data_IF_016675931805
#
_entry.id   IF_016675931805
#
_cell.length_a   1.000
_cell.length_b   1.000
_cell.length_c   1.000
_cell.angle_alpha   90.00
_cell.angle_beta   90.00
_cell.angle_gamma   90.00
#
_symmetry.space_group_name_H-M   'P 1'
#
loop_
_entity.id
_entity.type
_entity.pdbx_description
1 polymer ?
#
# COMPACT_ATOMS: atom_id res chain seq x y z
N UNK A 1 -63.65 -24.20 30.06
CA UNK A 1 -62.74 -23.71 31.27
C UNK A 1 -61.53 -24.52 30.14
N UNK A 2 -60.46 -24.13 30.00
CA UNK A 2 -59.08 -24.46 29.83
C UNK A 2 -58.09 -23.24 29.36
N UNK A 3 -56.96 -23.50 29.67
CA UNK A 3 -56.07 -22.03 30.03
C UNK A 3 -55.12 -21.79 28.44
N UNK A 4 -54.68 -20.55 28.50
CA UNK A 4 -53.87 -19.43 27.95
C UNK A 4 -52.43 -20.52 28.18
N UNK A 5 -51.79 -21.03 27.49
CA UNK A 5 -50.18 -20.90 27.56
C UNK A 5 -49.61 -19.91 26.68
N UNK A 6 -48.34 -19.19 26.92
CA UNK A 6 -47.34 -17.95 26.54
C UNK A 6 -46.71 -18.87 25.51
N UNK A 7 -46.00 -18.22 24.51
CA UNK A 7 -45.38 -18.08 23.61
C UNK A 7 -43.67 -18.23 23.90
N UNK A 8 -43.04 -19.33 23.90
CA UNK A 8 -41.03 -19.20 24.47
C UNK A 8 -40.92 -18.95 23.49
N UNK A 9 -40.58 -17.57 23.72
CA UNK A 9 -39.01 -16.91 22.25
C UNK A 9 -37.75 -17.69 22.00
N UNK A 10 -37.55 -18.70 20.97
CA UNK A 10 -36.27 -19.32 20.87
C UNK A 10 -34.86 -17.93 20.90
N UNK A 11 -33.92 -18.59 21.28
CA UNK A 11 -32.78 -17.25 22.34
C UNK A 11 -31.90 -17.32 20.13
N UNK A 12 -31.87 -16.20 20.30
CA UNK A 12 -31.02 -15.71 19.26
C UNK A 12 -29.58 -16.57 18.93
N UNK A 13 -29.10 -17.21 17.88
CA UNK A 13 -27.90 -18.04 18.13
C UNK A 13 -26.67 -16.96 17.97
N UNK A 14 -25.69 -17.57 18.31
CA UNK A 14 -24.15 -16.41 18.80
C UNK A 14 -23.99 -16.41 17.76
N UNK A 15 -23.05 -15.19 17.01
CA UNK A 15 -22.11 -15.14 16.00
C UNK A 15 -21.06 -16.79 15.84
N UNK A 16 -21.19 -16.85 14.38
CA UNK A 16 -20.06 -17.66 13.81
C UNK A 16 -19.27 -18.44 14.57
N UNK A 17 -18.81 -19.27 15.60
CA UNK A 17 -17.90 -19.72 16.10
C UNK A 17 -17.40 -20.99 15.19
N UNK A 18 -15.97 -20.73 15.17
CA UNK A 18 -15.11 -21.67 14.20
C UNK A 18 -15.12 -23.15 14.71
N UNK A 19 -15.44 -24.25 14.11
CA UNK A 19 -15.56 -25.42 15.01
C UNK A 19 -13.92 -26.33 15.38
N UNK A 20 -14.68 -26.64 16.08
CA UNK A 20 -13.41 -27.43 17.52
C UNK A 20 -12.44 -28.00 16.16
N UNK A 21 -12.66 -29.12 15.31
CA UNK A 21 -11.94 -29.78 14.32
C UNK A 21 -10.77 -29.14 13.54
N UNK A 22 -11.83 -27.96 12.92
CA UNK A 22 -11.09 -27.08 12.19
C UNK A 22 -9.82 -26.38 12.96
N UNK A 23 -10.20 -25.61 14.13
CA UNK A 23 -9.34 -24.87 15.31
C UNK A 23 -8.08 -25.93 15.63
N UNK A 24 -8.18 -27.11 15.67
CA UNK A 24 -7.08 -28.11 15.94
C UNK A 24 -6.21 -27.97 14.69
N UNK A 25 -6.89 -28.07 14.04
CA UNK A 25 -6.21 -27.96 12.30
C UNK A 25 -5.39 -26.72 12.44
N UNK A 26 -5.62 -25.79 12.52
CA UNK A 26 -4.94 -24.38 12.68
C UNK A 26 -4.00 -24.10 13.69
N UNK A 27 -4.37 -24.90 14.83
CA UNK A 27 -3.04 -25.39 15.82
C UNK A 27 -1.89 -25.72 15.40
N UNK A 28 -2.09 -27.37 14.77
CA UNK A 28 -1.17 -27.68 14.46
C UNK A 28 -0.33 -26.98 12.75
N UNK A 29 -1.21 -26.53 11.91
CA UNK A 29 -0.46 -25.91 10.80
C UNK A 29 0.71 -24.56 11.61
N UNK A 30 -0.05 -24.04 12.79
CA UNK A 30 0.30 -22.80 13.22
C UNK A 30 2.33 -23.29 13.64
N UNK A 31 1.83 -24.39 14.51
CA UNK A 31 2.93 -25.33 15.20
C UNK A 31 4.11 -25.32 14.24
N UNK A 32 4.00 -26.38 12.93
CA UNK A 32 4.26 -26.51 11.59
C UNK A 32 5.16 -25.35 10.77
N UNK A 33 4.41 -24.04 11.30
CA UNK A 33 5.53 -23.14 10.55
C UNK A 33 7.12 -22.88 11.11
N UNK A 34 7.40 -23.72 12.17
CA UNK A 34 8.44 -23.29 12.51
C UNK A 34 9.91 -24.59 12.13
N UNK A 35 9.44 -25.73 11.52
CA UNK A 35 9.89 -26.57 10.85
C UNK A 35 9.75 -26.70 9.46
N UNK A 36 10.93 -26.25 9.17
CA UNK A 36 11.28 -25.80 8.06
C UNK A 36 10.81 -26.94 6.30
N UNK A 37 11.08 -28.29 6.88
CA UNK A 37 9.75 -28.78 6.10
C UNK A 37 8.70 -29.08 5.96
N UNK A 38 7.85 -28.83 7.07
CA UNK A 38 6.87 -28.30 6.68
C UNK A 38 5.85 -27.09 7.12
N UNK A 39 6.95 -26.01 6.76
CA UNK A 39 6.69 -24.72 6.65
C UNK A 39 5.89 -24.80 5.63
N UNK A 40 6.34 -24.93 4.29
CA UNK A 40 5.58 -24.71 2.97
C UNK A 40 4.26 -25.03 2.75
N UNK A 41 3.79 -26.19 3.87
CA UNK A 41 2.18 -27.05 3.34
C UNK A 41 1.55 -26.04 4.44
N UNK A 42 2.09 -25.91 5.80
CA UNK A 42 1.35 -24.80 6.97
C UNK A 42 1.15 -23.37 6.42
N UNK A 43 1.84 -22.51 5.41
CA UNK A 43 1.78 -21.59 4.75
C UNK A 43 0.26 -21.45 4.02
N UNK A 44 0.84 -22.72 3.16
CA UNK A 44 -0.15 -23.00 2.18
C UNK A 44 -1.90 -22.63 2.97
N UNK A 45 -2.14 -23.47 3.72
CA UNK A 45 -3.49 -24.01 4.67
C UNK A 45 -3.55 -22.33 5.21
N UNK A 46 -3.01 -22.49 5.88
CA UNK A 46 -2.86 -20.78 6.78
C UNK A 46 -3.47 -19.99 5.72
N UNK A 47 -2.96 -19.78 4.75
CA UNK A 47 -3.66 -18.60 3.80
C UNK A 47 -5.04 -19.39 3.54
N UNK A 48 -5.34 -20.09 2.86
CA UNK A 48 -7.03 -20.54 3.00
C UNK A 48 -7.42 -20.52 3.65
N UNK A 49 -7.18 -20.34 5.18
CA UNK A 49 -7.85 -20.39 6.84
C UNK A 49 -7.58 -18.45 6.94
N UNK A 50 -7.25 -17.93 6.67
CA UNK A 50 -7.22 -16.05 6.79
C UNK A 50 -8.43 -15.76 6.82
N UNK A 51 -9.48 -15.98 6.07
CA UNK A 51 -10.62 -15.01 5.87
C UNK A 51 -11.78 -15.79 6.71
N UNK A 52 -11.38 -17.15 7.01
CA UNK A 52 -12.57 -18.17 7.56
C UNK A 52 -12.09 -18.07 9.11
N UNK A 53 -10.90 -17.81 9.67
CA UNK A 53 -10.92 -17.62 11.05
C UNK A 53 -10.14 -16.20 11.82
N UNK A 54 -11.15 -15.56 12.68
CA UNK A 54 -11.06 -14.20 12.31
C UNK A 54 -9.80 -14.03 13.83
N UNK A 55 -9.42 -15.09 14.57
CA UNK A 55 -8.75 -15.11 15.51
C UNK A 55 -7.38 -15.18 14.77
N UNK A 56 -7.12 -15.59 13.48
CA UNK A 56 -5.47 -16.16 13.11
C UNK A 56 -4.57 -15.08 13.84
N UNK A 57 -4.60 -13.96 13.38
CA UNK A 57 -3.80 -12.90 13.81
C UNK A 57 -3.07 -13.00 14.80
N UNK A 58 -3.94 -12.91 15.84
CA UNK A 58 -3.84 -12.88 17.39
C UNK A 58 -3.04 -14.44 17.91
N UNK A 59 -3.22 -15.37 17.14
CA UNK A 59 -2.73 -16.69 17.28
C UNK A 59 -1.06 -16.67 16.69
N UNK A 60 -1.14 -16.07 15.64
CA UNK A 60 0.26 -15.87 14.56
C UNK A 60 1.13 -15.72 15.57
N UNK A 61 0.54 -14.22 16.00
CA UNK A 61 1.50 -13.38 17.05
C UNK A 61 1.71 -13.91 18.17
N UNK A 62 1.17 -14.52 19.04
CA UNK A 62 0.94 -15.18 20.53
C UNK A 62 1.91 -16.30 20.10
N UNK A 63 2.24 -16.95 19.23
CA UNK A 63 2.64 -18.24 18.67
C UNK A 63 3.70 -18.25 18.88
N UNK A 64 4.79 -19.06 19.35
CA UNK A 64 6.38 -18.95 19.44
C UNK A 64 6.94 -19.25 18.02
N UNK A 65 7.80 -18.52 17.83
CA UNK A 65 8.67 -18.46 16.66
C UNK A 65 7.52 -18.35 15.39
N UNK A 66 6.59 -18.53 14.97
CA UNK A 66 5.25 -18.28 14.13
C UNK A 66 6.16 -16.91 13.08
N UNK A 67 6.00 -15.74 13.39
CA UNK A 67 6.94 -14.47 13.40
C UNK A 67 7.63 -14.15 12.61
N UNK A 68 9.23 -15.37 13.54
CA UNK A 68 10.37 -15.48 13.21
C UNK A 68 10.73 -15.92 11.87
N UNK A 69 9.37 -17.52 11.69
CA UNK A 69 9.48 -18.61 10.62
C UNK A 69 9.17 -17.39 9.56
N UNK A 70 7.83 -16.08 9.52
CA UNK A 70 7.32 -15.50 8.37
C UNK A 70 8.48 -15.09 7.53
N UNK A 71 9.30 -13.76 8.87
CA UNK A 71 10.56 -13.25 8.23
C UNK A 71 11.52 -13.58 7.51
N UNK A 72 12.06 -15.38 8.34
CA UNK A 72 12.73 -15.96 7.23
C UNK A 72 11.94 -16.16 6.29
N UNK A 73 11.02 -16.37 6.01
CA UNK A 73 10.62 -16.93 4.32
C UNK A 73 10.71 -15.25 3.55
N UNK A 74 10.33 -14.41 4.11
CA UNK A 74 11.15 -12.81 3.68
C UNK A 74 12.51 -13.08 3.40
N UNK A 75 13.46 -13.24 4.23
CA UNK A 75 14.76 -13.17 3.85
C UNK A 75 15.15 -14.23 2.85
N UNK A 76 14.76 -15.06 3.05
CA UNK A 76 15.28 -16.28 1.90
C UNK A 76 15.06 -15.88 0.12
N UNK A 77 14.49 -14.93 0.32
CA UNK A 77 14.35 -14.71 -1.07
C UNK A 77 15.31 -13.59 -1.41
N UNK A 78 15.61 -12.65 -0.61
CA UNK A 78 16.60 -11.61 -0.96
C UNK A 78 18.17 -12.11 -1.59
N UNK A 79 18.75 -13.20 -1.64
CA UNK A 79 19.52 -13.82 -2.54
C UNK A 79 19.63 -13.45 -4.26
N UNK A 80 17.66 -13.88 -4.26
CA UNK A 80 17.19 -14.12 -6.04
C UNK A 80 16.55 -12.79 -6.41
N UNK A 81 16.89 -11.12 -5.63
CA UNK A 81 16.24 -10.05 -5.87
C UNK A 81 17.22 -9.32 -6.53
N UNK A 82 18.78 -9.63 -5.87
CA UNK A 82 19.55 -9.12 -6.99
C UNK A 82 20.90 -9.89 -6.78
N UNK A 83 21.34 -11.06 -7.92
CA UNK A 83 20.73 -10.83 -9.64
C UNK A 83 18.87 -11.15 -8.99
N UNK A 84 17.96 -10.60 -10.54
CA UNK A 84 17.20 -10.82 -10.28
C UNK A 84 17.02 -11.96 -10.89
N UNK A 85 16.86 -13.68 -10.01
CA UNK A 85 16.33 -14.79 -10.17
C UNK A 85 15.33 -15.25 -10.00
N UNK A 86 14.63 -14.85 -9.50
CA UNK A 86 13.47 -14.95 -8.68
C UNK A 86 12.41 -15.93 -9.43
N UNK A 87 11.95 -17.46 -9.42
CA UNK A 87 11.13 -18.03 -10.15
C UNK A 87 9.93 -18.42 -9.23
N UNK A 88 8.83 -18.77 -9.76
CA UNK A 88 7.10 -18.74 -9.35
C UNK A 88 7.04 -19.57 -8.50
N UNK A 89 7.95 -20.41 -8.06
CA UNK A 89 7.68 -21.34 -6.80
C UNK A 89 8.33 -20.71 -5.59
N UNK A 90 9.30 -19.95 -5.32
CA UNK A 90 9.86 -19.09 -4.56
C UNK A 90 8.65 -17.69 -4.78
N UNK A 91 8.36 -17.47 -5.54
CA UNK A 91 7.34 -16.04 -5.54
C UNK A 91 6.04 -16.49 -4.49
N UNK A 92 5.38 -17.74 -5.10
CA UNK A 92 4.22 -18.34 -4.42
C UNK A 92 4.47 -18.52 -2.91
N UNK A 93 5.17 -19.21 -2.97
CA UNK A 93 5.69 -19.31 -1.12
C UNK A 93 5.91 -18.35 -0.55
N UNK A 94 6.52 -17.27 -0.88
CA UNK A 94 6.92 -16.11 0.39
C UNK A 94 5.54 -14.91 -0.10
N UNK A 95 5.13 -15.17 -0.78
CA UNK A 95 3.38 -13.84 -1.24
C UNK A 95 2.50 -15.11 -0.46
N UNK A 96 2.45 -16.07 0.16
CA UNK A 96 1.72 -17.09 1.32
C UNK A 96 2.35 -16.27 2.95
N UNK A 97 3.71 -16.00 3.09
CA UNK A 97 4.01 -15.95 4.50
C UNK A 97 3.31 -14.02 3.99
N UNK A 98 3.75 -13.09 2.79
CA UNK A 98 3.56 -12.00 2.66
C UNK A 98 1.25 -11.90 3.09
N UNK A 99 0.71 -13.30 2.52
CA UNK A 99 -0.68 -13.01 2.74
C UNK A 99 -0.94 -13.39 4.62
N UNK A 100 -0.21 -13.95 5.24
CA UNK A 100 -0.46 -13.70 6.93
C UNK A 100 0.15 -12.59 7.30
N UNK A 101 1.27 -12.24 7.26
CA UNK A 101 1.66 -10.56 7.39
C UNK A 101 0.71 -9.78 7.13
N UNK A 102 0.00 -9.32 5.82
CA UNK A 102 -1.43 -8.95 5.71
C UNK A 102 -2.60 -9.19 7.09
N UNK A 103 -2.71 -10.08 7.02
CA UNK A 103 -3.79 -10.64 8.40
C UNK A 103 -3.36 -9.81 9.46
N UNK A 104 -1.97 -10.30 10.03
CA UNK A 104 -1.40 -9.33 11.34
C UNK A 104 -1.42 -7.94 11.00
N UNK A 105 -1.75 -7.13 10.10
CA UNK A 105 -1.05 -5.47 9.85
C UNK A 105 -2.88 -5.36 9.91
N UNK A 106 -3.94 -6.15 9.26
CA UNK A 106 -5.28 -5.98 9.60
C UNK A 106 -6.24 -6.13 10.76
N UNK A 107 -5.62 -6.53 11.41
CA UNK A 107 -6.22 -7.27 13.06
C UNK A 107 -5.26 -6.50 13.92
N UNK A 108 -6.91 -5.44 14.50
CA UNK A 108 -6.39 -4.24 15.73
C UNK A 108 -5.37 -4.66 17.00
N UNK A 109 -5.64 -6.07 16.92
CA UNK A 109 -4.51 -5.98 18.27
C UNK A 109 -3.51 -6.48 18.28
N UNK A 110 -2.97 -6.88 16.80
CA UNK A 110 -2.01 -7.01 16.27
C UNK A 110 -0.60 -5.64 15.85
N UNK A 111 -1.73 -4.97 14.96
CA UNK A 111 -1.44 -4.22 14.09
C UNK A 111 -0.31 -3.43 14.87
N UNK A 112 -0.40 -2.78 15.93
CA UNK A 112 0.50 -1.73 16.66
C UNK A 112 2.06 -2.58 16.86
N UNK A 113 1.91 -3.76 17.28
CA UNK A 113 3.33 -4.58 17.54
C UNK A 113 3.82 -4.92 16.85
N UNK A 114 2.86 -5.05 15.72
CA UNK A 114 3.43 -5.21 14.50
C UNK A 114 4.31 -3.81 13.48
N UNK A 115 3.65 -3.09 13.54
CA UNK A 115 4.43 -1.67 13.22
C UNK A 115 5.34 -1.37 14.52
N UNK A 116 5.79 -1.19 15.73
CA UNK A 116 6.28 -1.25 16.88
C UNK A 116 7.72 -2.33 16.40
N UNK A 117 7.53 -3.57 15.88
CA UNK A 117 8.76 -4.77 15.27
C UNK A 117 9.37 -4.13 14.03
N UNK A 118 8.88 -3.45 13.46
CA UNK A 118 9.60 -2.69 12.12
C UNK A 118 9.69 -3.62 10.98
N UNK A 119 8.35 -4.88 10.94
CA UNK A 119 7.99 -5.48 9.88
C UNK A 119 7.98 -5.08 8.22
N UNK A 120 7.16 -3.90 8.68
CA UNK A 120 7.27 -3.21 7.16
C UNK A 120 8.79 -3.18 6.38
N UNK A 121 9.46 -2.60 7.01
CA UNK A 121 10.73 -2.48 6.75
C UNK A 121 11.09 -3.46 5.63
N UNK A 122 10.97 -4.94 6.20
CA UNK A 122 11.62 -6.35 5.35
C UNK A 122 10.91 -6.30 3.64
N UNK A 123 9.90 -5.65 3.41
CA UNK A 123 9.12 -5.68 2.13
C UNK A 123 9.79 -4.59 1.26
N UNK A 124 10.15 -3.24 1.62
CA UNK A 124 10.95 -2.32 0.99
C UNK A 124 11.85 -3.07 -0.12
N UNK A 125 12.84 -3.61 0.35
CA UNK A 125 13.57 -5.00 -0.39
C UNK A 125 12.46 -5.29 -1.78
N UNK A 126 11.78 -5.23 -1.80
CA UNK A 126 10.79 -6.23 -2.56
C UNK A 126 10.24 -5.15 -3.37
N UNK A 127 9.51 -4.00 -3.15
CA UNK A 127 9.04 -2.65 -3.44
C UNK A 127 9.66 -2.16 -4.08
N UNK A 128 11.24 -2.19 -3.91
CA UNK A 128 12.24 -1.35 -4.90
C UNK A 128 12.97 -2.34 -5.83
N UNK A 129 11.94 -3.24 -6.51
CA UNK A 129 11.99 -4.37 -7.81
C UNK A 129 11.63 -3.46 -9.33
N UNK A 130 13.16 -3.40 -9.76
CA UNK A 130 12.52 -3.42 -11.16
C UNK A 130 11.94 -4.29 -12.39
N UNK A 131 12.09 -5.45 -11.79
CA UNK A 131 11.85 -6.93 -12.93
C UNK A 131 10.51 -6.61 -13.13
N UNK A 132 9.98 -7.13 -14.30
CA UNK A 132 8.27 -7.16 -14.91
C UNK A 132 8.02 -8.07 -15.11
N UNK A 133 9.36 -9.80 -14.95
CA UNK A 133 8.84 -10.92 -15.12
C UNK A 133 7.25 -11.03 -13.60
N UNK A 134 6.58 -11.55 -14.16
CA UNK A 134 4.78 -12.12 -13.08
C UNK A 134 5.19 -12.66 -11.97
N UNK A 135 6.80 -13.43 -11.47
CA UNK A 135 7.33 -13.50 -10.18
C UNK A 135 7.31 -12.27 -9.41
N UNK A 136 8.00 -10.89 -9.62
CA UNK A 136 8.51 -9.63 -9.71
C UNK A 136 6.96 -8.84 -9.38
N UNK A 137 6.31 -8.85 -10.26
CA UNK A 137 5.18 -8.13 -10.13
C UNK A 137 4.43 -8.71 -9.38
N UNK A 138 3.90 -9.91 -8.87
CA UNK A 138 3.40 -10.77 -7.97
C UNK A 138 3.91 -10.24 -6.40
N UNK A 139 5.10 -10.61 -6.52
CA UNK A 139 5.49 -10.17 -5.37
C UNK A 139 5.54 -8.56 -5.03
N UNK A 140 5.94 -7.90 -5.63
CA UNK A 140 5.21 -6.31 -5.77
C UNK A 140 3.91 -5.90 -5.45
N UNK A 141 3.08 -6.79 -5.85
CA UNK A 141 1.88 -6.82 -5.58
C UNK A 141 1.59 -6.98 -3.90
N UNK A 142 1.54 -8.11 -3.87
CA UNK A 142 1.49 -8.94 -2.36
C UNK A 142 1.90 -7.58 -0.98
N UNK A 143 3.31 -7.39 -1.48
CA UNK A 143 3.81 -6.27 -0.67
C UNK A 143 3.19 -5.47 -0.75
N UNK A 144 2.67 -5.05 -1.08
CA UNK A 144 1.95 -3.64 -1.31
C UNK A 144 0.38 -4.00 -0.59
N UNK A 145 -0.18 -4.82 -0.35
CA UNK A 145 -0.83 -5.94 -0.15
C UNK A 145 -1.17 -5.71 1.93
N UNK A 146 0.12 -5.86 2.05
CA UNK A 146 0.40 -5.34 3.15
C UNK A 146 0.63 -4.20 3.91
N UNK A 147 1.24 -2.82 3.04
CA UNK A 147 1.31 -1.93 3.40
C UNK A 147 -0.02 -1.15 3.15
N UNK A 148 -1.14 -1.71 1.99
CA UNK A 148 -2.30 -1.50 1.54
C UNK A 148 -3.01 -1.55 3.08
N UNK A 149 -2.99 -2.83 4.08
CA UNK A 149 -3.49 -3.03 4.89
C UNK A 149 -3.47 -2.34 6.39
N UNK A 150 -1.99 -1.79 6.34
CA UNK A 150 -1.90 -0.42 8.00
C UNK A 150 -2.65 0.63 7.31
N UNK A 151 -3.09 0.82 6.11
CA UNK A 151 -2.70 2.36 5.87
C UNK A 151 -4.78 2.58 5.73
N UNK A 152 -5.22 0.97 5.67
CA UNK A 152 -6.44 1.16 5.29
C UNK A 152 -7.44 1.52 6.88
N UNK A 153 -6.13 1.89 7.83
CA UNK A 153 -6.48 1.89 9.41
C UNK A 153 -6.99 3.44 9.72
N UNK A 154 -6.38 4.22 9.29
CA UNK A 154 -6.15 5.84 9.46
C UNK A 154 -5.84 6.25 11.10
N UNK A 155 -4.94 5.13 11.16
CA UNK A 155 -4.14 5.44 12.67
C UNK A 155 -3.06 6.00 11.89
N UNK A 156 -2.99 7.27 12.83
CA UNK A 156 -1.77 8.65 12.61
C UNK A 156 -0.47 8.07 13.00
N UNK A 157 -0.23 6.90 13.78
CA UNK A 157 1.00 6.25 14.33
C UNK A 157 1.73 5.76 12.90
N UNK A 158 0.40 4.77 11.54
CA UNK A 158 0.85 4.01 11.35
C UNK A 158 1.38 5.38 9.94
N UNK A 159 1.07 5.99 9.66
CA UNK A 159 1.53 7.50 9.03
C UNK A 159 2.78 8.44 9.01
N UNK A 160 2.90 8.21 10.15
CA UNK A 160 3.98 8.77 10.64
C UNK A 160 5.33 8.07 10.70
N UNK A 161 5.20 6.69 11.04
CA UNK A 161 5.50 5.26 10.65
C UNK A 161 6.35 5.54 9.23
N UNK A 162 5.35 5.65 8.52
CA UNK A 162 5.43 5.17 6.89
C UNK A 162 6.42 6.28 6.12
N UNK A 163 6.03 7.52 6.42
CA UNK A 163 6.47 8.77 6.27
C UNK A 163 8.34 9.24 6.91
N UNK A 164 8.20 8.59 8.09
CA UNK A 164 9.69 7.93 8.54
C UNK A 164 10.53 7.45 7.94
N UNK A 165 9.78 6.20 7.20
CA UNK A 165 10.69 5.03 6.86
C UNK A 165 10.99 5.28 5.20
N UNK A 166 10.53 6.63 4.53
CA UNK A 166 10.61 7.05 3.23
C UNK A 166 9.50 5.50 1.87
N UNK A 167 8.44 5.93 2.79
CA UNK A 167 7.37 4.86 1.75
C UNK A 167 7.23 5.64 0.56
N UNK A 168 7.37 7.17 0.11
CA UNK A 168 6.43 7.71 -0.87
C UNK A 168 7.61 7.25 -2.15
N UNK A 169 8.76 7.71 -2.42
CA UNK A 169 9.54 7.12 -3.31
C UNK A 169 9.44 5.74 -3.86
N UNK A 170 9.26 4.93 -3.10
CA UNK A 170 8.99 3.06 -3.58
C UNK A 170 7.68 3.41 -4.15
N UNK A 171 6.31 4.21 -3.74
CA UNK A 171 5.30 4.37 -3.93
C UNK A 171 4.94 5.03 -5.70
N UNK A 172 5.34 5.96 -5.61
CA UNK A 172 6.02 6.96 -6.92
C UNK A 172 6.62 6.16 -8.09
N UNK A 173 7.71 4.87 -7.52
CA UNK A 173 8.58 4.19 -8.39
C UNK A 173 7.57 3.47 -9.44
N UNK A 174 6.33 2.76 -8.33
CA UNK A 174 5.47 1.94 -8.26
C UNK A 174 4.42 2.53 -9.18
N UNK A 175 4.02 4.03 -9.00
CA UNK A 175 3.19 4.54 -10.07
C UNK A 175 3.77 4.87 -11.41
N UNK A 176 4.62 5.10 -11.40
CA UNK A 176 5.12 5.51 -12.89
C UNK A 176 5.26 4.08 -13.89
N UNK A 177 5.52 3.04 -13.10
CA UNK A 177 6.27 1.98 -13.98
C UNK A 177 5.74 0.14 -13.76
N UNK A 178 5.21 0.10 -12.54
CA UNK A 178 4.62 -0.91 -12.11
C UNK A 178 3.12 -1.71 -13.01
N UNK A 179 2.34 -2.69 -13.28
CA UNK A 179 1.54 -2.99 -13.55
C UNK A 179 0.07 -2.28 -12.81
N UNK A 180 -0.91 -2.64 -13.81
CA UNK A 180 -1.87 -1.87 -13.39
C UNK A 180 -2.74 -1.84 -11.66
N UNK A 181 -2.61 -3.24 -11.39
CA UNK A 181 -3.10 -3.56 -9.81
C UNK A 181 -1.96 -2.40 -8.89
N UNK A 182 -0.38 -2.94 -9.33
CA UNK A 182 0.55 -2.51 -8.31
C UNK A 182 0.12 -0.90 -8.39
N UNK A 183 0.38 -0.39 -9.49
CA UNK A 183 -0.31 1.20 -9.91
C UNK A 183 -1.64 1.56 -8.90
N UNK A 184 -2.66 0.84 -8.89
CA UNK A 184 -3.81 0.94 -8.03
C UNK A 184 -3.72 0.95 -6.19
N UNK A 185 -2.80 -0.16 -6.38
CA UNK A 185 -2.83 0.11 -4.70
C UNK A 185 -1.73 0.92 -4.25
N UNK A 186 -0.70 1.29 -5.14
CA UNK A 186 0.71 2.31 -4.63
C UNK A 186 -0.56 3.42 -4.46
N UNK A 187 -1.14 4.00 -5.42
CA UNK A 187 -2.04 5.17 -5.50
C UNK A 187 -3.18 5.07 -4.37
N UNK A 188 -3.68 4.07 -4.32
CA UNK A 188 -4.34 4.09 -2.75
C UNK A 188 -3.67 4.21 -1.68
N UNK A 189 -2.57 4.22 -1.50
CA UNK A 189 -1.19 4.04 -0.57
C UNK A 189 -1.20 5.88 -0.06
N UNK A 190 -0.69 6.18 -1.30
CA UNK A 190 -0.19 7.45 -1.78
C UNK A 190 -1.72 8.29 -1.45
N UNK A 191 -3.02 8.06 -2.01
CA UNK A 191 -4.33 9.03 -1.23
C UNK A 191 -4.27 8.74 0.07
N UNK A 192 -4.22 7.90 1.31
CA UNK A 192 -4.03 7.84 2.18
C UNK A 192 -3.16 8.23 3.13
N UNK A 193 -2.15 8.80 2.49
CA UNK A 193 -0.40 9.54 3.16
C UNK A 193 -1.11 10.81 3.17
N UNK A 194 -1.69 11.40 1.62
CA UNK A 194 -2.32 12.49 1.23
C UNK A 194 -3.55 13.23 2.10
N UNK A 195 -4.41 12.16 2.78
CA UNK A 195 -5.52 12.06 3.52
C UNK A 195 -5.06 12.46 4.67
N UNK A 196 -3.87 12.29 5.29
CA UNK A 196 -3.42 12.68 6.69
C UNK A 196 -2.83 13.86 6.80
N UNK A 197 -2.94 14.90 7.62
CA UNK A 197 -2.53 16.36 7.72
C UNK A 197 -0.78 16.76 7.85
N UNK A 198 -0.05 15.21 8.52
CA UNK A 198 1.28 15.23 8.75
C UNK A 198 1.73 15.01 7.56
N UNK A 199 1.13 13.97 6.59
CA UNK A 199 1.57 13.62 4.90
C UNK A 199 0.93 14.54 3.90
N UNK A 200 0.41 15.32 3.96
CA UNK A 200 -0.23 16.60 2.95
C UNK A 200 1.28 16.88 3.17
N UNK A 201 1.71 17.77 4.84
CA UNK A 201 2.28 18.81 5.14
C UNK A 201 3.87 18.02 4.62
N UNK A 202 4.22 17.15 4.74
CA UNK A 202 5.32 16.50 4.39
C UNK A 202 5.45 16.56 3.12
N UNK A 203 4.31 15.99 2.00
CA UNK A 203 4.54 16.41 0.16
C UNK A 203 4.81 17.92 0.05
N UNK A 204 3.94 18.52 0.69
CA UNK A 204 3.73 19.86 0.30
C UNK A 204 4.51 20.77 1.14
N UNK A 205 5.80 20.14 1.87
CA UNK A 205 6.66 20.85 2.71
C UNK A 205 7.84 21.67 1.61
N UNK A 206 8.05 21.03 0.95
CA UNK A 206 9.31 21.59 -0.31
C UNK A 206 8.65 21.48 -1.72
N UNK A 207 8.69 22.40 -2.59
CA UNK A 207 8.48 22.23 -4.01
C UNK A 207 8.76 21.24 -4.89
N UNK A 208 10.25 20.60 -4.81
CA UNK A 208 10.86 18.99 -5.09
C UNK A 208 9.77 17.98 -4.61
N UNK A 209 9.58 17.89 -3.64
CA UNK A 209 8.50 16.92 -3.26
C UNK A 209 7.10 16.93 -3.90
N UNK A 210 6.36 17.85 -4.04
CA UNK A 210 5.12 18.30 -4.21
C UNK A 210 5.23 18.65 -5.87
N UNK A 211 6.61 18.42 -6.65
CA UNK A 211 6.85 18.88 -8.35
C UNK A 211 7.37 17.52 -8.83
N UNK A 212 8.11 16.45 -7.35
CA UNK A 212 7.64 15.26 -7.95
C UNK A 212 6.47 13.91 -8.15
N UNK A 213 5.88 14.33 -7.10
CA UNK A 213 4.64 13.63 -7.19
C UNK A 213 3.59 14.12 -8.09
N UNK A 214 3.53 15.73 -8.42
CA UNK A 214 2.71 16.14 -9.16
C UNK A 214 3.08 15.15 -10.70
N UNK A 215 4.21 15.31 -11.08
CA UNK A 215 4.89 14.99 -12.69
C UNK A 215 4.63 13.57 -12.67
N UNK A 216 4.44 12.60 -11.19
CA UNK A 216 4.42 10.99 -11.56
C UNK A 216 2.89 10.89 -11.61
N UNK A 217 2.00 11.91 -10.84
CA UNK A 217 0.35 11.83 -11.26
C UNK A 217 0.18 12.43 -12.59
N UNK A 218 0.91 13.11 -13.30
CA UNK A 218 0.71 13.83 -14.81
C UNK A 218 0.50 12.39 -15.58
N UNK A 219 2.29 11.99 -15.89
CA UNK A 219 2.17 10.68 -16.35
C UNK A 219 1.46 9.62 -16.28
N UNK A 220 0.90 9.51 -15.19
CA UNK A 220 -0.81 8.72 -15.26
C UNK A 220 -1.66 9.14 -15.67
N UNK A 221 -1.69 10.45 -15.20
CA UNK A 221 -2.82 11.24 -16.39
C UNK A 221 -2.90 10.92 -17.79
N UNK A 222 -1.91 10.69 -18.27
CA UNK A 222 -1.60 10.77 -19.87
C UNK A 222 -1.69 9.16 -19.90
N UNK A 223 -1.21 8.29 -19.37
CA UNK A 223 -1.58 6.77 -19.83
C UNK A 223 -3.22 6.44 -19.31
N UNK A 224 -3.73 6.88 -18.54
CA UNK A 224 -5.19 7.10 -18.50
C UNK A 224 -5.99 7.48 -19.38
N UNK A 225 -5.90 8.45 -20.31
CA UNK A 225 -6.69 8.39 -21.49
C UNK A 225 -6.69 7.42 -22.37
N UNK A 226 -5.59 6.80 -22.38
CA UNK A 226 -5.48 5.91 -23.36
C UNK A 226 -6.15 4.51 -22.74
N UNK A 227 -5.53 4.25 -21.72
CA UNK A 227 -5.94 2.62 -20.70
C UNK A 227 -7.37 2.71 -20.00
N UNK A 228 -7.98 3.82 -20.24
CA UNK A 228 -9.28 3.89 -19.44
C UNK A 228 -9.87 3.20 -17.90
N UNK A 229 -9.38 2.93 -17.17
CA UNK A 229 -9.07 2.61 -15.87
C UNK A 229 -9.43 3.32 -15.01
N UNK A 230 -11.29 3.37 -15.04
CA UNK A 230 -11.76 4.49 -13.82
C UNK A 230 -11.33 3.79 -12.19
N UNK A 231 -10.91 2.27 -12.11
CA UNK A 231 -10.30 2.36 -10.92
C UNK A 231 -9.22 3.06 -10.06
N UNK A 232 -8.49 3.45 -11.16
CA UNK A 232 -6.76 3.78 -11.05
C UNK A 232 -7.09 5.33 -11.08
N UNK A 233 -7.57 5.75 -11.87
CA UNK A 233 -8.62 7.48 -12.18
C UNK A 233 -9.04 7.94 -11.22
N UNK A 234 -9.74 6.91 -10.59
CA UNK A 234 -10.75 7.16 -9.23
C UNK A 234 -9.43 7.44 -8.05
N UNK A 235 -8.56 7.26 -7.91
CA UNK A 235 -7.28 7.72 -7.22
C UNK A 235 -6.65 8.71 -7.34
N UNK A 236 -6.65 9.05 -8.45
CA UNK A 236 -5.31 10.14 -9.39
C UNK A 236 -6.35 11.53 -9.13
N UNK A 237 -7.67 11.53 -9.12
CA UNK A 237 -8.49 12.57 -9.21
C UNK A 237 -8.64 13.09 -7.63
N UNK A 238 -8.72 11.93 -6.32
CA UNK A 238 -8.40 12.10 -4.89
C UNK A 238 -7.26 12.74 -4.69
N UNK A 239 -5.83 11.98 -4.77
CA UNK A 239 -4.66 12.75 -4.60
C UNK A 239 -4.64 13.96 -5.57
N UNK A 240 -4.89 14.69 -6.59
CA UNK A 240 -4.85 15.91 -6.80
C UNK A 240 -5.93 17.01 -6.09
N UNK A 241 -7.34 16.77 -5.72
CA UNK A 241 -8.04 16.73 -5.08
C UNK A 241 -7.49 17.09 -3.68
N UNK A 242 -6.72 16.78 -2.33
CA UNK A 242 -6.34 16.45 -1.76
C UNK A 242 -4.84 17.47 -1.33
N UNK A 243 -4.17 17.47 -2.58
CA UNK A 243 -3.03 18.34 -3.07
C UNK A 243 -3.53 19.87 -3.38
N UNK A 244 -4.74 19.63 -3.64
CA UNK A 244 -5.52 21.32 -3.84
C UNK A 244 -5.77 21.27 -2.55
N UNK A 245 -5.98 21.42 -1.59
CA UNK A 245 -6.32 21.95 -0.23
C UNK A 245 -4.94 22.64 0.57
N UNK A 246 -4.07 22.23 0.55
CA UNK A 246 -2.68 23.13 0.73
C UNK A 246 -2.64 23.96 -0.31
N UNK A 247 -2.41 25.55 -0.16
CA UNK A 247 -2.32 26.60 -0.38
C UNK A 247 -1.57 26.61 -1.51
N UNK A 248 -0.18 26.61 -1.41
CA UNK A 248 0.90 26.42 -2.11
C UNK A 248 0.78 25.44 -3.27
N UNK A 249 0.78 23.99 -3.13
CA UNK A 249 0.24 23.01 -3.87
C UNK A 249 -1.11 23.18 -5.13
N UNK A 250 -2.24 24.17 -4.25
CA UNK A 250 -3.35 24.64 -5.35
C UNK A 250 -2.99 25.81 -5.98
N UNK A 251 -1.76 26.47 -5.94
CA UNK A 251 -1.48 27.54 -6.66
C UNK A 251 -0.77 26.87 -8.09
N UNK A 252 0.42 26.21 -7.36
CA UNK A 252 1.13 25.57 -8.66
C UNK A 252 0.32 24.36 -9.13
N UNK A 253 -0.28 23.67 -9.27
CA UNK A 253 -1.88 23.17 -9.55
C UNK A 253 -2.33 23.88 -10.65
N UNK A 254 -2.79 25.34 -10.25
CA UNK A 254 -3.31 25.76 -11.18
C UNK A 254 -2.78 26.35 -12.46
N UNK A 255 -0.82 25.78 -12.42
CA UNK A 255 -0.02 25.83 -13.76
C UNK A 255 -0.24 25.13 -14.29
N UNK A 256 -0.14 23.71 -13.60
CA UNK A 256 0.76 21.77 -13.39
C UNK A 256 -0.57 21.18 -13.75
N UNK A 257 -1.46 21.50 -13.56
CA UNK A 257 -2.87 20.17 -13.99
C UNK A 257 -2.71 19.69 -15.19
N UNK A 258 -2.56 18.08 -15.61
CA UNK A 258 -3.14 17.68 -16.50
C UNK A 258 -4.51 18.11 -17.53
N UNK A 259 -4.30 18.38 -18.76
CA UNK A 259 -5.15 19.57 -19.73
C UNK A 259 -6.35 18.10 -19.78
N UNK A 260 -6.05 16.97 -20.18
CA UNK A 260 -6.94 15.34 -20.08
C UNK A 260 -7.95 15.34 -18.73
N UNK A 261 -7.88 16.13 -17.07
CA UNK A 261 -8.57 16.08 -16.37
C UNK A 261 -9.78 17.15 -16.58
N UNK A 262 -9.96 18.42 -17.34
CA UNK A 262 -10.23 19.87 -17.85
C UNK A 262 -11.18 19.06 -18.72
N UNK A 263 -10.20 19.10 -20.23
CA UNK A 263 -10.39 18.94 -21.91
C UNK A 263 -11.88 17.98 -21.63
N UNK A 264 -12.68 17.08 -20.94
CA UNK A 264 -13.14 16.13 -20.77
C UNK A 264 -13.16 14.91 -21.26
N UNK A 265 -11.95 14.02 -21.86
CA UNK A 265 -11.26 13.25 -22.14
C UNK A 265 -11.93 12.14 -20.99
N UNK A 266 -12.21 12.40 -19.62
CA UNK A 266 -12.74 11.35 -18.78
C UNK A 266 -14.27 11.26 -18.80
N UNK A 267 -14.91 12.03 -19.51
CA UNK A 267 -16.31 12.12 -19.54
C UNK A 267 -17.30 10.49 -19.70
N UNK A 268 -16.96 10.01 -20.62
CA UNK A 268 -17.59 8.67 -20.98
C UNK A 268 -17.10 8.02 -19.73
N UNK A 269 -15.78 7.67 -19.09
CA UNK A 269 -15.68 6.73 -17.95
C UNK A 269 -16.19 7.30 -16.82
N UNK A 270 -16.60 8.45 -16.74
CA UNK A 270 -17.23 9.14 -15.29
C UNK A 270 -18.39 9.19 -15.27
N UNK A 271 -19.40 8.77 -16.16
CA UNK A 271 -20.58 9.04 -16.56
C UNK A 271 -21.26 8.39 -15.72
N UNK A 272 -20.80 7.31 -15.10
CA UNK A 272 -22.03 6.25 -14.03
C UNK A 272 -21.15 6.62 -12.64
N UNK A 273 -19.92 7.08 -12.77
CA UNK A 273 -19.62 7.22 -11.22
C UNK A 273 -19.65 8.69 -10.69
N UNK A 274 -20.76 9.22 -10.71
CA UNK A 274 -21.38 10.24 -10.10
C UNK A 274 -20.16 10.66 -8.80
N UNK A 275 -19.63 10.45 -7.72
CA UNK A 275 -19.23 10.65 -7.02
C UNK A 275 -17.32 11.20 -7.29
N UNK A 276 -17.05 10.67 -8.33
CA UNK A 276 -15.68 10.57 -8.79
C UNK A 276 -15.74 11.61 -9.83
N UNK A 277 -17.09 11.95 -10.69
CA UNK A 277 -17.18 13.52 -11.13
C UNK A 277 -17.61 14.49 -10.34
N UNK A 278 -17.88 14.06 -8.91
CA UNK A 278 -18.29 15.33 -8.06
C UNK A 278 -16.65 15.93 -7.49
N UNK A 279 -16.05 15.05 -7.31
CA UNK A 279 -14.67 15.21 -6.79
C UNK A 279 -13.34 16.02 -8.02
N UNK A 280 -13.72 15.92 -9.10
CA UNK A 280 -12.95 16.05 -10.42
C UNK A 280 -13.38 17.98 -10.52
N UNK A 281 -15.00 17.66 -10.42
CA UNK A 281 -15.49 19.32 -10.68
C UNK A 281 -15.19 20.42 -9.64
N UNK A 282 -14.92 19.72 -8.03
CA UNK A 282 -14.73 20.24 -7.24
C UNK A 282 -13.34 21.10 -7.45
N UNK A 283 -12.22 19.77 -7.74
CA UNK A 283 -10.63 20.17 -7.79
C UNK A 283 -10.81 20.91 -8.77
N UNK A 284 -11.53 21.28 -10.28
CA UNK A 284 -11.17 21.96 -10.99
C UNK A 284 -11.62 23.70 -10.56
N UNK A 285 -12.64 23.63 -9.73
CA UNK A 285 -13.23 24.97 -9.19
C UNK A 285 -12.33 24.93 -7.86
N UNK A 286 -11.53 24.32 -7.08
CA UNK A 286 -10.39 25.15 -6.29
C UNK A 286 -9.39 25.38 -7.02
N UNK A 287 -8.53 24.96 -8.00
CA UNK A 287 -7.78 25.44 -8.40
C UNK A 287 -7.58 26.50 -9.74
N UNK A 288 -9.58 26.43 -10.11
CA UNK A 288 -10.24 27.75 -10.78
C UNK A 288 -10.22 29.20 -9.89
N UNK A 289 -10.56 28.90 -8.83
CA UNK A 289 -10.53 29.76 -7.71
C UNK A 289 -9.87 30.87 -7.71
N UNK A 290 -8.55 30.91 -8.49
CA UNK A 290 -7.73 31.87 -7.91
C UNK A 290 -8.29 33.26 -7.48
N UNK A 291 -7.51 33.74 -6.75
CA UNK A 291 -7.76 35.28 -5.69
C UNK A 291 -8.01 36.13 -6.81
N UNK A 292 -8.97 37.05 -6.79
CA UNK A 292 -9.13 38.64 -7.15
C UNK A 292 -8.29 39.40 -5.97
N UNK A 293 -7.26 39.90 -7.03
CA UNK A 293 -6.26 40.92 -6.58
C UNK A 293 -4.81 39.81 -5.70
N UNK A 294 -4.01 40.36 -5.48
CA UNK A 294 -2.72 41.60 -6.37
C UNK A 294 -1.76 42.29 -5.40
N UNK A 295 -0.72 42.04 -5.66
CA UNK A 295 0.40 43.21 -5.98
C UNK A 295 1.29 42.86 -6.79
N UNK A 296 1.45 43.99 -7.36
CA UNK A 296 2.01 44.21 -7.90
C UNK A 296 3.72 44.77 -7.04
N UNK A 297 4.90 43.73 -7.00
CA UNK A 297 6.02 44.92 -6.39
C UNK A 297 6.78 45.63 -7.50
N UNK A 298 6.29 46.64 -7.64
CA UNK A 298 7.02 47.35 -8.21
C UNK A 298 7.63 48.39 -7.27
N UNK A 299 9.47 48.23 -7.28
CA UNK A 299 10.65 48.59 -6.30
C UNK A 299 11.70 48.78 -7.51
N UNK A 300 11.77 50.39 -7.30
CA UNK A 300 12.96 51.07 -8.04
C UNK A 300 14.22 50.01 -8.04
N UNK A 301 15.44 50.23 -8.75
CA UNK A 301 16.68 50.38 -8.64
C UNK A 301 17.21 51.16 -7.72
N UNK A 302 18.01 50.46 -6.73
CA UNK A 302 19.11 51.53 -6.67
C UNK A 302 20.29 50.74 -5.69
N UNK A 303 21.48 50.62 -6.32
CA UNK A 303 22.90 49.72 -6.06
C UNK A 303 23.37 50.14 -4.84
N UNK A 304 23.86 49.07 -4.04
CA UNK A 304 24.95 49.10 -3.73
C UNK A 304 26.06 48.15 -2.67
N UNK A 305 27.19 47.99 -2.68
CA UNK A 305 28.46 47.26 -3.18
C UNK A 305 28.41 45.75 -2.77
N UNK A 306 29.34 44.91 -2.94
CA UNK A 306 29.93 43.77 -2.53
C UNK A 306 30.66 43.68 -1.29
N UNK A 307 30.94 42.80 -0.26
CA UNK A 307 31.24 41.74 0.38
C UNK A 307 30.98 40.94 1.17
N UNK A 308 31.57 39.51 0.64
CA UNK A 308 32.69 39.10 1.18
C UNK A 308 32.56 37.96 2.81
N UNK A 309 32.51 36.59 2.42
CA UNK A 309 32.98 35.54 3.30
C UNK A 309 32.58 35.37 4.81
N UNK A 310 31.83 34.78 4.93
CA UNK A 310 32.00 33.57 6.06
C UNK A 310 30.69 32.30 6.37
N UNK A 311 30.87 31.03 6.03
CA UNK A 311 30.03 30.12 6.62
C UNK A 311 30.86 29.50 7.63
N UNK A 312 29.67 29.40 9.22
CA UNK A 312 30.33 28.54 10.00
C UNK A 312 29.25 27.22 9.89
N UNK A 313 29.79 26.44 9.58
CA UNK A 313 29.62 24.99 9.48
C UNK A 313 29.04 24.05 10.78
N UNK A 314 28.06 23.33 11.13
CA UNK A 314 28.05 22.77 12.50
C UNK A 314 28.10 20.98 12.02
N UNK A 315 28.80 20.77 13.05
CA UNK A 315 29.87 19.18 12.56
C UNK A 315 28.69 18.78 12.69
N UNK A 316 29.25 17.29 11.80
CA UNK A 316 28.28 15.80 11.72
C UNK A 316 29.07 14.99 12.84
N UNK A 317 28.14 14.29 13.25
CA UNK A 317 28.60 13.26 14.58
C UNK A 317 28.97 12.04 13.70
N UNK A 318 30.63 11.25 13.64
CA UNK A 318 30.85 10.39 13.44
C UNK A 318 30.77 9.38 14.01
N UNK A 319 30.30 7.81 13.18
CA UNK A 319 30.44 7.04 13.38
C UNK A 319 31.71 6.04 13.78
N UNK A 320 32.74 5.80 14.34
CA UNK A 320 33.87 5.04 13.84
C UNK A 320 33.81 3.84 14.23
N UNK A 321 34.16 2.73 13.02
CA UNK A 321 34.37 1.54 13.03
C UNK A 321 35.83 1.07 13.56
N UNK A 322 36.19 0.19 13.65
CA UNK A 322 37.76 -0.39 14.50
C UNK A 322 37.70 -1.10 13.00
N UNK A 323 39.58 -0.89 12.55
CA UNK A 323 40.19 -1.97 11.83
C UNK A 323 41.09 -2.77 12.60
N UNK A 324 40.84 -3.84 12.21
CA UNK A 324 41.59 -5.08 12.73
C UNK A 324 42.70 -5.42 11.13
N UNK A 325 43.83 -5.26 11.58
CA UNK A 325 45.30 -5.88 10.09
C UNK A 325 45.84 -7.38 10.66
N UNK A 326 45.22 -8.27 9.22
CA UNK A 326 46.52 -9.47 9.25
C UNK A 326 47.04 -9.67 7.82
N UNK A 327 47.58 -10.01 7.73
CA UNK A 327 49.02 -9.79 6.59
C UNK A 327 48.55 -11.54 5.62
N UNK A 328 49.26 -10.84 4.15
CA UNK A 328 49.15 -12.05 2.83
C UNK A 328 50.27 -13.11 3.15
N UNK A 329 49.58 -14.25 2.67
CA UNK A 329 50.62 -15.20 2.24
C UNK A 329 49.79 -15.97 0.85
N UNK A 330 50.15 -15.78 -0.24
CA UNK A 330 50.07 -17.13 -1.22
C UNK A 330 50.11 -17.83 -2.46
N UNK A 331 49.27 -18.31 -3.39
CA UNK A 331 50.13 -19.49 -4.16
C UNK A 331 48.63 -19.50 -5.26
N UNK A 332 48.65 -19.19 -6.38
CA UNK A 332 49.14 -20.06 -7.81
C UNK A 332 47.97 -20.90 -8.01
N UNK A 333 48.03 -20.40 -9.87
CA UNK A 333 47.49 -21.85 -10.78
C UNK A 333 45.58 -22.06 -10.23
N UNK A 334 45.31 -22.49 -11.46
CA UNK A 334 45.21 -22.51 -13.20
C UNK A 334 44.14 -22.50 -13.52
N UNK A 335 44.14 -22.38 -15.31
CA UNK A 335 42.71 -22.40 -15.65
C UNK A 335 42.55 -23.07 -16.63
N UNK A 336 41.36 -23.76 -16.79
CA UNK A 336 41.26 -24.02 -18.43
C UNK A 336 39.39 -23.93 -19.16
N UNK A 337 38.83 -23.78 -19.89
CA UNK A 337 38.17 -24.28 -21.51
C UNK A 337 36.74 -24.83 -20.64
N UNK A 338 35.84 -23.88 -21.53
CA UNK A 338 34.86 -24.26 -22.67
C UNK A 338 34.02 -25.99 -22.77
N UNK A 339 32.32 -25.30 -22.26
CA UNK A 339 31.44 -25.90 -23.58
C UNK A 339 31.63 -27.28 -23.82
N UNK A 340 30.62 -28.08 -24.85
CA UNK A 340 28.93 -27.16 -24.86
C UNK A 340 27.88 -28.18 -24.71
N UNK A 341 26.55 -27.24 -24.75
CA UNK A 341 25.34 -28.22 -25.39
C UNK A 341 24.86 -29.69 -25.48
N UNK A 342 23.74 -29.69 -24.06
CA UNK A 342 22.55 -30.34 -24.53
C UNK A 342 21.57 -29.76 -22.96
N UNK A 343 20.41 -29.80 -23.32
CA UNK A 343 19.32 -30.17 -24.74
C UNK A 343 17.64 -30.12 -24.16
N UNK A 344 16.57 -30.14 -24.89
CA UNK A 344 15.63 -29.99 -24.78
C UNK A 344 14.52 -31.18 -24.33
N UNK A 345 13.46 -31.05 -23.59
CA UNK A 345 12.11 -31.65 -23.60
C UNK A 345 10.27 -30.92 -22.63
N UNK A 346 9.75 -31.03 -23.22
CA UNK A 346 8.64 -30.32 -22.45
C UNK A 346 7.86 -30.81 -21.28
N UNK A 347 7.46 -30.13 -20.36
CA UNK A 347 6.33 -31.02 -19.27
C UNK A 347 5.20 -30.18 -18.70
N UNK A 348 4.84 -29.76 -19.48
CA UNK A 348 3.35 -29.06 -19.43
C UNK A 348 2.61 -29.38 -18.10
N UNK A 349 2.25 -28.79 -17.61
CA UNK A 349 1.20 -29.02 -16.13
C UNK A 349 0.54 -27.39 -15.83
N UNK A 350 -0.33 -27.42 -16.22
CA UNK A 350 -0.68 -26.05 -16.27
C UNK A 350 -2.25 -25.64 -15.13
N UNK A 351 -1.93 -25.29 -14.35
CA UNK A 351 -3.33 -25.35 -13.54
C UNK A 351 -3.31 -24.05 -12.89
N UNK A 352 -4.75 -23.19 -13.54
CA UNK A 352 -5.30 -22.31 -13.67
C UNK A 352 -5.49 -21.70 -11.80
N UNK A 353 -4.24 -21.08 -11.27
CA UNK A 353 -5.05 -20.66 -10.17
C UNK A 353 -5.85 -19.26 -10.29
N UNK A 354 -6.84 -19.22 -9.51
CA UNK A 354 -7.91 -18.06 -9.35
C UNK A 354 -7.66 -16.42 -8.78
N UNK A 355 -6.33 -15.76 -9.57
CA UNK A 355 -6.22 -14.62 -9.25
C UNK A 355 -6.68 -13.77 -9.37
N UNK A 356 -8.24 -13.36 -8.59
CA UNK A 356 -9.10 -12.14 -8.51
C UNK A 356 -9.74 -12.01 -7.54
N UNK A 357 -10.30 -13.16 -6.43
CA UNK A 357 -11.59 -13.01 -5.67
C UNK A 357 -11.60 -12.16 -4.74
N UNK A 358 -9.98 -12.19 -3.86
CA UNK A 358 -10.04 -11.43 -2.41
C UNK A 358 -9.30 -10.05 -2.53
N UNK A 359 -9.22 -9.43 -3.45
CA UNK A 359 -9.30 -7.62 -3.15
C UNK A 359 -10.20 -7.15 -4.17
N UNK A 360 -11.16 -7.67 -4.26
CA UNK A 360 -12.66 -7.24 -4.87
C UNK A 360 -13.90 -7.16 -4.36
N UNK A 361 -14.10 -6.98 -2.88
CA UNK A 361 -14.70 -7.70 -1.87
C UNK A 361 -14.71 -6.40 -1.40
N UNK A 362 -14.86 -5.11 -0.48
CA UNK A 362 -15.04 -4.72 0.16
C UNK A 362 -16.39 -4.85 0.33
N UNK A 363 -16.97 -5.06 1.21
CA UNK A 363 -18.79 -4.58 1.04
C UNK A 363 -18.63 -3.31 2.45
N UNK A 364 -19.12 -1.92 2.50
CA UNK A 364 -19.25 -0.97 3.10
C UNK A 364 -18.55 -0.08 3.09
N UNK A 365 -19.62 1.14 2.57
CA UNK A 365 -19.18 2.31 2.76
C UNK A 365 -20.42 3.30 1.83
N UNK A 366 -21.27 3.41 2.80
CA UNK A 366 -22.42 4.05 2.86
C UNK A 366 -22.28 4.23 4.48
N UNK A 367 -21.78 5.52 4.94
CA UNK A 367 -22.28 6.07 6.11
C UNK A 367 -22.49 8.03 6.17
N UNK A 368 -23.74 7.73 5.64
CA UNK A 368 -24.15 8.85 6.12
C UNK A 368 -25.22 9.29 7.16
N UNK A 369 -24.61 9.07 8.30
CA UNK A 369 -25.41 9.90 9.32
C UNK A 369 -25.81 11.13 9.24
N UNK A 370 -27.37 11.19 8.95
CA UNK A 370 -27.96 12.56 8.60
C UNK A 370 -29.00 12.86 9.89
N UNK A 371 -28.01 14.07 10.68
CA UNK A 371 -28.48 14.35 11.44
C UNK A 371 -29.92 16.02 11.54
N UNK A 372 -30.97 15.41 11.29
CA UNK A 372 -32.02 16.62 11.56
C UNK A 372 -33.19 16.07 11.49
N UNK A 373 -34.30 16.62 11.93
CA UNK A 373 -34.30 17.90 13.26
C UNK A 373 -36.07 18.39 12.46
N UNK A 374 -36.90 18.08 13.33
CA UNK A 374 -37.86 18.89 13.86
C UNK A 374 -39.32 18.72 12.92
N UNK A 375 -40.47 18.76 13.06
CA UNK A 375 -42.08 19.39 12.94
C UNK A 375 -42.76 18.10 12.46
N UNK A 376 -43.76 18.19 12.98
CA UNK A 376 -45.02 18.06 11.95
C UNK A 376 -46.54 16.77 11.83
N UNK A 377 -46.65 17.18 13.10
CA UNK A 377 -48.37 16.86 12.93
C UNK A 377 -48.95 16.17 12.00
N UNK A 378 -50.20 14.90 11.45
CA UNK A 378 -50.94 14.10 10.94
C UNK A 378 -51.69 13.46 11.50
N UNK A 379 -52.27 12.76 12.08
CA UNK A 379 -53.54 12.01 12.29
C UNK A 379 -54.29 11.15 10.63
N UNK A 380 -53.96 9.96 10.09
CA UNK A 380 -55.54 9.70 10.10
C UNK A 380 -55.18 8.12 9.48
N UNK A 381 -56.52 7.28 10.44
CA UNK A 381 -57.03 5.94 9.84
C UNK A 381 -56.56 5.04 8.63
N UNK A 382 -56.50 4.07 8.99
CA UNK A 382 -57.30 2.69 7.70
C UNK A 382 -56.91 2.41 6.52
N UNK A 383 -57.10 1.38 5.87
CA UNK A 383 -57.66 -0.12 6.50
C UNK A 383 -56.32 -1.38 6.63
#
# INVERSE_FOLDING_TARGET
>A
MNPVTPSAASPSAPPSTTSAPEMESVYKWISALTNVETRESALLELCKKRESVPELAPLLWNSCGSIAALLQEICAIYPYINPPNLNAHQSNRVCNALALLQCLASHPETRSDFLKANIPLYLYTFLNTSNRTRPFEYLRLTSLGVIGALVKTDEPEVIAFLLGSEIIPLCLVIMESGSELSKTVATFIMHKLLLDEVGLAYICQTYERFAHVATVLDKMVTHLAKDQSLRLLKHVIRCYSRLSDDARARDALGTCLPPQLADGTFNNLLKDDISTKRWLNQLLRQVSARAPGGNQISTNSASITTESLSASRVPRAGFSAPTTTVSTTGQTASSVASDPNVGSTNGSNNVPVSYSNALSRAPGMDGTGNMSGSNGSGSNTQT
#
